data_IF_762638940896
#
_entry.id   IF_762638940896
#
_cell.length_a   1.000
_cell.length_b   1.000
_cell.length_c   1.000
_cell.angle_alpha   90.00
_cell.angle_beta   90.00
_cell.angle_gamma   90.00
#
_symmetry.space_group_name_H-M   'P 1'
#
loop_
_entity.id
_entity.type
_entity.pdbx_description
1 polymer ?
#
# COMPACT_ATOMS: atom_id res chain seq x y z
N UNK A 1 -2.29 18.81 17.33
CA UNK A 1 -1.17 18.31 16.47
C UNK A 1 -1.55 18.36 15.17
N UNK A 2 -0.54 19.13 14.67
CA UNK A 2 -0.10 19.47 12.76
C UNK A 2 0.74 18.05 12.99
N UNK A 3 -0.30 16.83 11.79
CA UNK A 3 0.80 15.53 11.05
C UNK A 3 1.27 15.89 10.50
N UNK A 4 2.77 15.71 10.66
CA UNK A 4 4.10 15.69 9.93
C UNK A 4 4.12 14.71 8.90
N UNK A 5 3.67 13.65 8.83
CA UNK A 5 3.65 12.53 7.67
C UNK A 5 2.22 11.51 7.39
N UNK A 6 2.06 11.77 6.03
CA UNK A 6 1.12 10.56 5.93
C UNK A 6 1.52 9.83 5.51
N UNK A 7 1.41 7.95 5.92
CA UNK A 7 1.69 6.78 5.44
C UNK A 7 0.71 6.07 4.90
N UNK A 8 1.02 5.40 3.70
CA UNK A 8 -0.12 4.36 3.50
C UNK A 8 0.96 3.43 2.52
N UNK A 9 0.01 2.41 2.35
CA UNK A 9 0.83 1.11 1.12
C UNK A 9 -0.53 0.39 1.04
N UNK A 10 0.03 -0.79 0.29
CA UNK A 10 -0.60 -2.20 -0.48
C UNK A 10 0.14 -3.34 -0.38
N UNK A 11 -0.31 -4.22 -0.27
CA UNK A 11 -0.01 -5.51 -0.31
C UNK A 11 -0.36 -6.32 -1.81
N UNK A 12 -1.96 -5.88 -2.41
CA UNK A 12 -1.91 -5.84 -4.16
C UNK A 12 -2.41 -5.37 -4.99
N UNK A 13 -2.54 -5.33 -5.52
CA UNK A 13 -3.67 -4.42 -6.60
C UNK A 13 -4.62 -5.57 -7.41
N UNK A 14 -5.88 -5.75 -6.55
CA UNK A 14 -6.66 -6.76 -6.91
C UNK A 14 -5.90 -8.34 -6.93
N UNK A 15 -5.94 -9.27 -7.93
CA UNK A 15 -5.47 -10.49 -8.43
C UNK A 15 -3.39 -10.39 -7.59
N UNK A 16 -3.72 -9.68 -8.40
CA UNK A 16 -1.88 -9.09 -8.98
C UNK A 16 -1.31 -8.75 -6.85
N UNK A 17 -0.24 -9.63 -7.00
CA UNK A 17 0.46 -9.14 -5.44
C UNK A 17 1.42 -8.01 -6.09
N UNK A 18 1.32 -6.93 -5.40
CA UNK A 18 2.71 -5.84 -5.57
C UNK A 18 2.31 -4.95 -3.95
N UNK A 19 3.64 -5.78 -3.14
CA UNK A 19 3.68 -4.55 -2.04
C UNK A 19 4.33 -3.55 -1.83
N UNK A 20 3.77 -2.28 -1.73
CA UNK A 20 4.02 -1.42 -1.98
C UNK A 20 4.03 -0.37 -0.60
N UNK A 21 4.96 0.58 -0.07
CA UNK A 21 4.68 1.14 0.56
C UNK A 21 5.50 2.69 0.99
N UNK A 22 4.77 3.67 1.50
CA UNK A 22 5.28 4.85 1.22
C UNK A 22 4.99 6.06 2.55
N UNK A 23 5.95 7.20 2.75
CA UNK A 23 5.94 7.95 3.78
C UNK A 23 5.62 9.07 2.81
N UNK A 24 4.93 10.58 3.23
CA UNK A 24 4.70 11.73 2.61
C UNK A 24 5.13 12.65 3.47
N UNK A 25 6.03 13.90 3.30
CA UNK A 25 5.79 14.65 4.31
C UNK A 25 5.11 16.46 3.69
N UNK A 26 5.35 17.28 3.75
CA UNK A 26 4.54 18.35 3.20
C UNK A 26 5.49 18.46 1.18
N UNK A 27 6.74 18.11 1.25
CA UNK A 27 7.69 18.43 0.33
C UNK A 27 7.78 16.75 -0.48
N UNK A 28 8.03 16.52 0.22
CA UNK A 28 9.01 14.90 -0.20
C UNK A 28 7.89 14.24 -0.32
N UNK A 29 8.16 12.35 -0.95
CA UNK A 29 7.55 11.48 -0.95
C UNK A 29 8.57 10.60 -1.22
N UNK A 30 8.75 9.21 -0.30
CA UNK A 30 9.30 8.29 0.02
C UNK A 30 8.67 7.11 -0.41
N UNK A 31 8.83 6.18 -1.63
CA UNK A 31 8.28 5.11 -1.70
C UNK A 31 9.45 3.46 -1.99
N UNK A 32 8.59 2.90 -0.97
CA UNK A 32 9.74 1.33 -1.04
C UNK A 32 9.11 0.59 -1.63
N UNK A 33 9.19 -0.28 -2.60
CA UNK A 33 8.94 -1.50 -3.40
C UNK A 33 9.35 -2.45 -3.09
N UNK A 34 8.49 -3.43 -2.46
CA UNK A 34 8.89 -4.91 -2.06
C UNK A 34 9.09 -5.75 -3.50
N UNK A 35 8.95 -5.50 -4.39
CA UNK A 35 9.18 -6.18 -5.54
C UNK A 35 9.60 -5.38 -6.78
N UNK A 36 10.91 -5.41 -6.73
CA UNK A 36 11.29 -4.31 -7.65
C UNK A 36 11.65 -5.04 -8.90
N UNK A 37 11.61 -4.45 -10.54
CA UNK A 37 12.18 -4.85 -11.40
C UNK A 37 10.79 -5.19 -11.75
N UNK A 38 9.44 -5.31 -11.47
CA UNK A 38 8.75 -5.22 -11.87
C UNK A 38 7.61 -3.97 -12.46
N UNK A 39 6.84 -4.07 -13.35
CA UNK A 39 6.39 -2.72 -13.79
C UNK A 39 5.33 -2.43 -13.31
N UNK A 40 5.12 -0.64 -13.38
CA UNK A 40 3.92 -0.14 -12.29
C UNK A 40 2.78 -0.52 -13.07
N UNK A 41 2.35 -0.70 -14.18
CA UNK A 41 1.43 -1.55 -14.99
C UNK A 41 1.33 -3.02 -14.52
N UNK A 42 0.44 -3.41 -13.83
CA UNK A 42 -0.12 -4.80 -13.62
C UNK A 42 -1.39 -5.26 -14.41
N UNK A 43 -1.38 -6.70 -14.65
CA UNK A 43 -2.13 -7.14 -16.02
C UNK A 43 -3.21 -7.36 -14.87
N UNK A 44 -4.28 -6.52 -14.63
CA UNK A 44 -5.40 -6.83 -13.81
C UNK A 44 -6.57 -6.97 -15.02
N UNK A 45 -6.95 -8.31 -14.47
CA UNK A 45 -8.53 -8.31 -15.39
C UNK A 45 -9.85 -7.55 -15.38
N UNK A 46 -9.50 -6.80 -14.05
CA UNK A 46 -10.53 -5.74 -14.30
C UNK A 46 -10.23 -4.38 -15.10
N UNK A 47 -8.87 -4.24 -15.21
CA UNK A 47 -8.65 -3.37 -16.36
C UNK A 47 -8.81 -3.62 -17.62
N UNK A 48 -8.22 -5.12 -18.53
CA UNK A 48 -8.47 -5.56 -19.60
C UNK A 48 -10.12 -5.67 -19.84
N UNK A 49 -10.82 -5.75 -18.77
CA UNK A 49 -12.80 -4.95 -19.40
C UNK A 49 -12.84 -3.87 -19.49
N UNK A 50 -11.79 -2.90 -19.88
CA UNK A 50 -12.05 -1.14 -20.29
C UNK A 50 -11.24 -1.22 -21.67
N UNK A 51 -12.21 -0.77 -22.37
CA UNK A 51 -11.68 -0.66 -24.40
C UNK A 51 -10.46 0.45 -24.18
N UNK A 52 -10.02 1.54 -23.21
CA UNK A 52 -9.18 2.22 -22.95
C UNK A 52 -8.15 2.00 -22.89
N UNK A 53 -8.31 1.04 -22.07
CA UNK A 53 -7.24 -0.19 -21.53
C UNK A 53 -6.67 -0.64 -22.32
N UNK A 54 -7.63 -1.18 -22.94
CA UNK A 54 -6.93 -2.05 -24.80
C UNK A 54 -6.25 -1.39 -25.37
N UNK A 55 -6.90 -0.32 -26.02
CA UNK A 55 -6.32 0.59 -26.74
C UNK A 55 -4.73 1.36 -26.19
N UNK A 56 -4.44 1.38 -25.09
CA UNK A 56 -2.81 1.78 -24.46
C UNK A 56 -2.27 0.89 -24.42
N UNK A 57 -2.62 -0.22 -24.09
CA UNK A 57 -1.79 -1.43 -24.25
C UNK A 57 -1.75 -1.93 -26.33
N UNK A 58 -2.44 -1.52 -26.61
CA UNK A 58 -2.10 -1.76 -28.09
C UNK A 58 -1.34 -0.81 -28.89
N UNK A 59 -1.41 0.65 -28.33
CA UNK A 59 -0.67 1.86 -28.09
C UNK A 59 1.18 1.28 -28.01
N UNK A 60 1.34 0.59 -26.86
CA UNK A 60 2.22 0.43 -26.09
C UNK A 60 2.96 -0.83 -26.86
N UNK A 61 2.23 -2.09 -27.49
CA UNK A 61 2.91 -2.87 -28.54
C UNK A 61 3.18 -2.64 -29.49
N UNK A 62 2.41 -1.64 -29.92
CA UNK A 62 2.61 -0.55 -31.30
C UNK A 62 4.35 0.24 -31.31
N UNK A 63 4.56 0.45 -30.17
CA UNK A 63 5.74 1.41 -29.34
C UNK A 63 5.47 2.78 -30.14
N UNK A 64 4.12 3.07 -29.73
CA UNK A 64 3.42 4.78 -30.37
C UNK A 64 3.16 5.50 -28.79
N UNK A 65 3.73 5.00 -27.63
CA UNK A 65 3.22 5.72 -26.44
C UNK A 65 4.55 6.89 -26.55
N UNK A 66 4.53 7.85 -25.90
CA UNK A 66 5.64 8.41 -25.57
C UNK A 66 6.30 7.89 -24.25
N UNK A 67 7.45 9.10 -24.06
CA UNK A 67 8.39 7.87 -22.77
C UNK A 67 8.29 8.05 -21.78
N UNK A 68 7.01 8.71 -21.17
CA UNK A 68 6.20 9.08 -19.90
C UNK A 68 5.34 7.80 -19.90
N UNK A 69 4.40 7.85 -20.97
CA UNK A 69 3.51 7.02 -20.91
C UNK A 69 3.95 5.31 -20.76
N UNK A 70 4.95 5.19 -21.85
CA UNK A 70 5.96 3.86 -21.95
C UNK A 70 6.38 3.01 -20.85
N UNK A 71 7.25 4.19 -19.69
CA UNK A 71 7.37 4.21 -18.22
C UNK A 71 6.92 3.44 -17.78
N UNK A 72 5.46 3.72 -17.52
CA UNK A 72 4.27 2.66 -16.99
C UNK A 72 4.62 1.14 -17.20
N UNK A 73 4.93 0.45 -18.37
CA UNK A 73 5.06 -0.55 -18.28
C UNK A 73 6.87 -1.12 -18.42
N UNK A 74 7.28 0.35 -18.15
CA UNK A 74 8.93 -0.61 -18.14
C UNK A 74 9.21 -1.57 -17.04
N UNK A 75 9.79 -2.67 -17.11
CA UNK A 75 10.44 -3.43 -15.85
C UNK A 75 11.69 -2.69 -15.13
N UNK A 76 11.31 -1.71 -15.06
CA UNK A 76 12.36 -0.67 -14.20
C UNK A 76 12.64 -0.17 -12.73
N UNK A 77 11.23 -0.65 -12.55
CA UNK A 77 10.93 0.29 -10.75
C UNK A 77 11.79 -0.12 -10.18
N UNK A 78 12.66 0.37 -9.41
CA UNK A 78 13.69 0.32 -8.61
C UNK A 78 12.97 0.29 -7.33
N UNK A 79 13.39 -0.57 -6.16
CA UNK A 79 13.16 -0.75 -4.72
C UNK A 79 12.77 0.39 -4.11
N UNK A 80 13.37 1.46 -4.18
CA UNK A 80 13.18 2.27 -3.51
C UNK A 80 13.05 3.77 -4.19
N UNK A 81 11.91 4.74 -4.15
CA UNK A 81 11.57 6.10 -4.86
C UNK A 81 11.51 7.01 -3.92
N UNK A 82 12.38 8.57 -4.76
CA UNK A 82 12.52 9.75 -4.01
C UNK A 82 11.60 10.72 -4.66
N UNK A 83 10.79 11.56 -4.48
CA UNK A 83 10.01 12.58 -5.27
C UNK A 83 10.08 13.88 -4.18
N UNK A 84 10.81 14.83 -5.20
CA UNK A 84 10.12 16.28 -4.30
C UNK A 84 8.63 17.24 -5.25
N UNK A 85 7.68 16.81 -4.58
CA UNK A 85 6.52 17.43 -4.95
C UNK A 85 6.22 19.19 -5.17
N UNK A 86 7.82 19.46 -4.78
CA UNK A 86 7.41 21.37 -4.99
C UNK A 86 8.17 20.88 -6.45
N UNK A 87 8.79 20.29 -6.99
CA UNK A 87 9.70 20.84 -8.09
C UNK A 87 8.88 19.67 -8.88
N UNK A 88 8.48 18.06 -8.93
CA UNK A 88 7.30 17.14 -9.30
C UNK A 88 6.11 16.98 -9.05
N UNK A 89 5.20 17.59 -9.11
CA UNK A 89 4.35 17.69 -8.53
C UNK A 89 3.59 15.98 -9.36
N UNK A 90 4.00 15.49 -10.25
CA UNK A 90 3.69 14.57 -10.89
C UNK A 90 4.47 12.87 -11.17
N UNK A 91 5.35 13.08 -9.56
CA UNK A 91 6.50 12.19 -9.62
C UNK A 91 6.91 11.38 -10.81
N UNK A 92 7.21 12.34 -11.87
CA UNK A 92 7.94 11.65 -13.19
C UNK A 92 9.53 11.17 -12.71
N UNK A 93 10.25 12.11 -11.84
CA UNK A 93 11.34 12.18 -11.82
C UNK A 93 11.74 11.64 -10.21
N UNK A 94 12.58 10.30 -10.29
CA UNK A 94 13.30 9.55 -9.42
C UNK A 94 13.88 9.51 -9.13
N UNK A 95 14.14 10.70 -7.88
CA UNK A 95 15.66 11.33 -7.56
C UNK A 95 16.41 10.58 -6.42
N UNK A 96 15.89 9.24 -6.02
CA UNK A 96 16.75 8.92 -4.88
C UNK A 96 17.95 8.14 -4.94
N UNK A 97 18.57 8.34 -6.09
CA UNK A 97 19.84 8.06 -6.41
C UNK A 97 20.29 9.95 -6.56
N UNK A 98 20.17 10.48 -6.18
CA UNK A 98 20.57 12.08 -6.68
C UNK A 98 21.15 12.29 -4.95
N UNK A 99 22.38 12.28 -5.34
CA UNK A 99 23.52 12.48 -3.57
C UNK A 99 23.15 13.78 -2.99
N UNK A 100 22.51 14.97 -3.96
CA UNK A 100 22.47 16.04 -3.36
C UNK A 100 20.97 15.80 -2.40
N UNK A 101 20.18 14.60 -2.39
CA UNK A 101 19.08 14.42 -1.35
C UNK A 101 18.99 13.44 -0.29
N UNK A 102 19.99 13.21 -0.12
CA UNK A 102 21.25 11.98 1.07
C UNK A 102 20.22 12.00 2.44
N UNK A 103 20.37 13.23 2.85
CA UNK A 103 20.40 13.40 3.97
C UNK A 103 18.19 13.37 4.06
N UNK A 104 18.02 13.65 2.97
CA UNK A 104 15.93 13.72 2.89
C UNK A 104 15.93 12.29 3.10
N UNK A 105 16.46 11.23 2.36
CA UNK A 105 16.16 10.27 2.03
C UNK A 105 16.48 9.34 3.18
N UNK A 106 17.82 9.35 3.69
CA UNK A 106 17.76 8.76 5.30
C UNK A 106 16.79 8.94 6.03
N UNK A 107 16.36 10.06 6.23
CA UNK A 107 15.40 11.00 7.30
C UNK A 107 13.83 9.46 7.26
N UNK A 108 13.59 9.74 5.65
CA UNK A 108 12.39 9.23 5.36
C UNK A 108 12.35 7.75 5.42
N UNK A 109 13.50 7.45 4.98
CA UNK A 109 13.77 5.63 5.52
C UNK A 109 13.91 5.52 7.23
N UNK A 110 14.24 5.85 7.76
CA UNK A 110 13.98 6.00 9.25
C UNK A 110 12.77 6.06 9.79
N UNK A 111 12.22 7.38 9.58
CA UNK A 111 10.67 6.91 9.88
C UNK A 111 9.65 6.21 9.75
N UNK A 112 9.72 6.08 8.13
CA UNK A 112 9.16 4.88 7.11
C UNK A 112 9.26 3.54 8.30
N UNK A 113 10.51 2.99 8.51
CA UNK A 113 11.08 1.89 9.35
C UNK A 113 10.08 2.26 10.68
N UNK A 114 10.32 2.99 11.15
CA UNK A 114 9.88 3.30 12.46
C UNK A 114 8.32 3.20 13.07
N UNK A 115 7.87 3.76 11.58
CA UNK A 115 6.33 3.28 11.46
C UNK A 115 5.74 2.20 11.01
N UNK A 116 6.79 1.57 10.34
CA UNK A 116 6.42 -0.42 10.00
C UNK A 116 5.99 -1.13 11.23
N UNK A 117 7.51 -0.92 12.06
CA UNK A 117 7.87 -1.35 13.24
C UNK A 117 6.43 -1.12 13.88
N UNK A 118 6.19 0.09 14.48
CA UNK A 118 4.92 0.43 15.40
C UNK A 118 3.61 -0.13 14.97
N UNK A 119 3.52 0.14 13.66
CA UNK A 119 2.00 0.06 13.74
C UNK A 119 1.23 -0.60 12.72
N UNK A 120 2.11 -1.16 12.16
CA UNK A 120 1.78 -2.88 10.96
C UNK A 120 2.97 -3.40 11.11
N UNK A 121 3.37 -4.03 12.13
CA UNK A 121 4.15 -5.60 12.48
C UNK A 121 4.04 -6.47 11.54
N UNK A 122 2.38 -6.80 11.48
CA UNK A 122 2.18 -8.02 10.56
C UNK A 122 2.29 -8.07 8.86
N UNK A 123 2.62 -6.50 8.78
CA UNK A 123 2.68 -6.35 7.25
C UNK A 123 3.54 -7.56 6.46
N UNK A 124 4.47 -8.21 6.85
CA UNK A 124 5.24 -9.05 6.52
C UNK A 124 4.61 -10.45 7.14
N UNK A 125 4.04 -10.73 7.21
CA UNK A 125 3.17 -11.82 7.41
C UNK A 125 2.90 -12.53 5.94
N UNK A 126 3.23 -13.23 5.38
CA UNK A 126 2.45 -14.26 4.30
C UNK A 126 1.48 -14.37 4.47
N UNK A 127 0.59 -13.81 3.36
CA UNK A 127 -0.82 -14.16 2.98
C UNK A 127 -1.87 -15.44 3.53
N UNK A 128 -0.89 -16.23 3.21
CA UNK A 128 -1.18 -17.69 3.34
C UNK A 128 -1.35 -17.87 5.04
N UNK A 129 -0.28 -17.76 5.65
CA UNK A 129 -0.66 -17.76 7.04
C UNK A 129 -1.61 -16.52 7.95
N UNK A 130 -1.75 -15.67 7.26
CA UNK A 130 -2.47 -14.48 7.44
C UNK A 130 -3.78 -15.10 7.33
N UNK A 131 -4.34 -15.99 6.32
CA UNK A 131 -5.41 -16.53 6.07
C UNK A 131 -5.84 -17.66 7.07
N UNK A 132 -5.03 -18.50 7.37
CA UNK A 132 -4.66 -19.49 8.70
C UNK A 132 -5.28 -19.14 9.77
N UNK A 133 -4.74 -17.44 10.24
CA UNK A 133 -5.16 -16.75 11.17
C UNK A 133 -6.11 -16.24 11.56
N UNK A 134 -7.10 -16.02 10.80
CA UNK A 134 -8.16 -15.34 10.29
C UNK A 134 -9.33 -17.15 10.07
N UNK A 135 -8.92 -17.26 9.26
CA UNK A 135 -9.83 -19.00 9.14
C UNK A 135 -9.08 -20.21 9.72
N UNK A 136 -8.84 -20.21 11.12
CA UNK A 136 -8.34 -21.69 11.33
C UNK A 136 -9.44 -22.82 10.96
N UNK A 137 -8.04 -23.69 11.13
CA UNK A 137 -9.28 -25.00 10.26
C UNK A 137 -9.53 -24.86 8.88
N UNK A 138 -10.09 -23.68 7.97
CA UNK A 138 -10.45 -23.38 7.02
C UNK A 138 -11.92 -22.96 7.31
N UNK A 139 -12.09 -22.31 8.94
CA UNK A 139 -13.36 -22.30 9.23
C UNK A 139 -13.61 -20.91 9.42
N UNK A 140 -14.65 -20.37 8.93
CA UNK A 140 -14.89 -18.98 9.72
C UNK A 140 -15.08 -19.06 11.04
N UNK A 141 -14.51 -18.34 11.85
CA UNK A 141 -15.22 -18.38 13.43
C UNK A 141 -16.46 -17.65 13.62
N UNK A 142 -17.16 -17.71 14.76
CA UNK A 142 -18.50 -17.29 14.90
C UNK A 142 -17.95 -16.58 16.50
N UNK A 143 -18.58 -15.19 16.15
CA UNK A 143 -18.48 -14.42 17.35
C UNK A 143 -19.72 -14.84 18.35
N UNK A 144 -19.48 -14.81 19.77
CA UNK A 144 -20.58 -14.87 20.35
C UNK A 144 -21.50 -13.81 20.71
N UNK A 145 -22.72 -14.35 20.79
CA UNK A 145 -23.81 -13.19 20.58
C UNK A 145 -23.87 -11.86 21.97
N UNK A 146 -23.67 -10.81 21.52
CA UNK A 146 -23.36 -9.65 22.63
C UNK A 146 -24.95 -9.91 23.48
N UNK A 147 -24.03 -9.76 24.79
CA UNK A 147 -25.09 -9.65 26.15
C UNK A 147 -25.51 -8.28 26.55
N UNK A 148 -26.44 -8.29 27.24
CA UNK A 148 -27.68 -6.82 27.44
C UNK A 148 -27.41 -6.74 29.26
N UNK A 149 -26.75 -5.91 29.59
CA UNK A 149 -27.02 -5.88 31.24
C UNK A 149 -27.56 -4.18 31.13
N UNK A 150 -28.12 -4.21 32.05
CA UNK A 150 -29.22 -2.62 32.58
C UNK A 150 -28.83 -2.77 34.00
N UNK A 151 -27.94 -1.08 34.71
CA UNK A 151 -27.21 -1.33 35.86
C UNK A 151 -27.47 0.37 35.87
N UNK A 152 -28.30 0.95 36.74
CA UNK A 152 -28.01 2.51 37.33
C UNK A 152 -28.57 3.33 36.07
N UNK A 153 -29.57 2.64 35.65
CA UNK A 153 -29.99 3.40 34.24
C UNK A 153 -28.98 3.18 32.95
N UNK A 154 -28.11 2.66 32.79
CA UNK A 154 -26.54 1.96 32.06
C UNK A 154 -26.76 1.13 31.61
N UNK A 155 -26.83 1.50 30.12
CA UNK A 155 -26.66 0.08 29.48
C UNK A 155 -25.68 -0.49 28.83
N UNK A 156 -25.19 -1.97 29.27
CA UNK A 156 -24.19 -2.29 28.57
C UNK A 156 -24.03 -3.12 28.25
N UNK A 157 -23.41 -3.51 26.81
CA UNK A 157 -23.49 -4.08 25.75
C UNK A 157 -21.99 -4.83 25.71
N UNK A 158 -21.64 -6.34 26.08
CA UNK A 158 -20.44 -6.97 25.66
C UNK A 158 -20.70 -8.15 25.14
N UNK A 159 -19.48 -8.93 23.96
CA UNK A 159 -19.32 -10.18 23.95
C UNK A 159 -18.37 -10.52 24.45
N UNK A 160 -18.54 -12.10 24.54
CA UNK A 160 -17.24 -12.99 24.87
C UNK A 160 -16.62 -13.47 24.43
N UNK A 161 -16.60 -12.92 22.89
CA UNK A 161 -15.34 -12.88 21.96
C UNK A 161 -14.75 -11.93 22.16
N UNK A 162 -13.25 -12.36 22.67
CA UNK A 162 -12.76 -11.10 22.51
C UNK A 162 -12.27 -10.44 21.26
N UNK A 163 -12.18 -9.02 20.93
CA UNK A 163 -11.78 -8.64 20.11
C UNK A 163 -13.25 -8.41 18.48
N UNK A 164 -14.20 -8.92 19.12
CA UNK A 164 -15.61 -8.79 18.70
C UNK A 164 -16.07 -7.11 18.19
N UNK A 165 -16.44 -6.94 16.90
CA UNK A 165 -16.66 -5.35 17.31
C UNK A 165 -18.48 -5.99 17.14
N UNK A 166 -19.04 -4.47 17.74
CA UNK A 166 -20.48 -4.60 18.18
C UNK A 166 -20.85 -3.83 17.48
N UNK A 167 -21.82 -3.77 16.66
CA UNK A 167 -22.49 -2.97 15.49
C UNK A 167 -24.17 -2.83 15.87
#
# INVERSE_FOLDING_TARGET
>A
EKRQYVYGGRDRLDECIDKQGYIRDKRYRYVRNYYPGTPVYLDVKFRLSMPMMNNILELNRDSRLDSIQASFFDNKRLGEELYDLEKDPYELNNIVNDKSYSSVLERLRKDYDSWIETYVPDWFIPEKDNIKRILPDGKQPFAAAPEFSMKDGLVTICSQTEGASIN
#
